data_IF_465197524573
#
_entry.id   IF_465197524573
#
_cell.length_a   1.000
_cell.length_b   1.000
_cell.length_c   1.000
_cell.angle_alpha   90.00
_cell.angle_beta   90.00
_cell.angle_gamma   90.00
#
_symmetry.space_group_name_H-M   'P 1'
#
loop_
_entity.id
_entity.type
_entity.pdbx_description
1 polymer ?
#
# COMPACT_ATOMS: atom_id res chain seq x y z
N UNK A 1 2.99 2.30 -14.84
CA UNK A 1 2.85 0.94 -15.30
C UNK A 1 3.39 0.97 -17.00
N UNK A 2 3.98 0.28 -17.64
CA UNK A 2 4.60 0.06 -18.94
C UNK A 2 3.93 -1.31 -19.49
N UNK A 3 3.24 -1.18 -21.03
CA UNK A 3 2.81 -2.31 -21.46
C UNK A 3 3.15 -2.46 -23.15
N UNK A 4 3.08 -3.24 -23.62
CA UNK A 4 2.87 -3.63 -24.98
C UNK A 4 1.92 -3.79 -25.80
N UNK A 5 1.72 -2.65 -26.67
CA UNK A 5 0.34 -3.18 -27.47
C UNK A 5 0.62 -4.13 -28.58
N UNK A 6 -0.62 -4.97 -29.24
CA UNK A 6 -0.41 -5.52 -30.79
C UNK A 6 0.59 -5.06 -32.00
N UNK A 7 0.76 -3.52 -31.36
CA UNK A 7 1.29 -2.86 -32.54
C UNK A 7 3.22 -2.76 -32.38
N UNK A 8 2.98 -3.40 -31.41
CA UNK A 8 4.74 -3.75 -30.72
C UNK A 8 5.04 -1.92 -29.78
N UNK A 9 4.22 -1.25 -29.61
CA UNK A 9 4.45 -0.27 -29.09
C UNK A 9 4.35 -0.15 -27.42
N UNK A 10 5.32 0.19 -26.75
CA UNK A 10 5.14 0.48 -25.11
C UNK A 10 4.34 1.55 -25.07
N UNK A 11 3.31 1.57 -24.05
CA UNK A 11 3.16 2.80 -23.75
C UNK A 11 2.69 2.72 -22.51
N UNK A 12 3.57 3.92 -21.68
CA UNK A 12 3.48 4.27 -20.45
C UNK A 12 2.28 4.96 -19.53
N UNK A 13 2.16 4.57 -18.81
CA UNK A 13 0.98 5.40 -17.70
C UNK A 13 1.76 5.60 -16.96
N UNK A 14 2.27 6.78 -16.10
CA UNK A 14 2.72 7.24 -15.12
C UNK A 14 1.27 7.90 -13.73
N UNK A 15 1.18 7.61 -12.80
CA UNK A 15 0.52 8.39 -11.89
C UNK A 15 0.96 7.92 -10.36
N UNK A 16 0.87 9.24 -9.38
CA UNK A 16 1.28 9.14 -7.94
C UNK A 16 -0.39 8.34 -7.14
N UNK A 17 -0.50 7.55 -7.08
CA UNK A 17 -1.69 6.51 -7.55
C UNK A 17 -1.81 5.54 -6.67
N UNK A 18 -2.62 4.76 -5.55
CA UNK A 18 -2.25 3.39 -4.66
C UNK A 18 -1.44 4.19 -4.13
N UNK A 19 -1.87 3.18 -2.39
CA UNK A 19 -1.30 3.46 -0.53
C UNK A 19 -0.54 2.26 -0.48
N UNK A 20 0.43 2.68 0.22
CA UNK A 20 1.50 1.59 0.78
C UNK A 20 0.47 1.18 1.96
N UNK A 21 0.58 -0.33 2.44
CA UNK A 21 0.08 -0.91 3.46
C UNK A 21 1.02 -0.01 4.83
N UNK A 22 0.28 -0.40 6.06
CA UNK A 22 0.69 0.27 7.16
C UNK A 22 2.23 -0.87 7.38
N UNK A 23 2.31 -1.81 6.87
CA UNK A 23 2.89 -2.59 7.86
C UNK A 23 4.44 -3.13 6.38
N UNK A 24 4.00 -2.01 4.89
CA UNK A 24 4.41 -2.65 3.85
C UNK A 24 5.84 -1.52 4.14
N UNK A 25 7.55 -2.53 3.70
CA UNK A 25 8.60 -1.66 3.53
C UNK A 25 8.50 -0.04 2.33
N UNK A 26 8.66 0.88 2.77
CA UNK A 26 8.66 2.04 1.52
C UNK A 26 9.82 1.82 0.56
N UNK A 27 10.06 0.65 0.07
CA UNK A 27 11.25 0.44 -0.90
C UNK A 27 10.44 0.36 -2.58
N UNK A 28 11.47 0.66 -3.40
CA UNK A 28 11.12 0.50 -5.06
C UNK A 28 11.12 -0.71 -5.10
N UNK A 29 10.07 -1.37 -5.75
CA UNK A 29 9.55 -3.12 -6.64
C UNK A 29 8.94 -2.48 -8.01
N UNK A 30 9.80 -3.70 -8.89
CA UNK A 30 9.51 -3.51 -10.56
C UNK A 30 8.96 -5.49 -10.87
N UNK A 31 8.71 -5.27 -12.05
CA UNK A 31 8.36 -6.65 -12.39
C UNK A 31 6.93 -6.42 -13.53
N UNK A 32 7.18 -7.87 -13.94
CA UNK A 32 6.24 -8.13 -14.51
C UNK A 32 4.51 -8.40 -13.90
N UNK A 33 3.70 -7.99 -14.25
CA UNK A 33 2.23 -7.91 -13.16
C UNK A 33 1.71 -9.46 -13.80
N UNK A 34 1.45 -10.12 -12.70
CA UNK A 34 1.13 -11.52 -12.70
C UNK A 34 -0.17 -11.54 -12.37
N UNK A 35 -1.45 -12.39 -12.47
CA UNK A 35 -2.33 -12.87 -11.88
C UNK A 35 -2.26 -14.19 -11.12
N UNK A 36 -3.09 -14.18 -10.66
CA UNK A 36 -3.62 -15.76 -9.69
C UNK A 36 -4.50 -16.63 -10.80
N UNK A 37 -3.96 -17.94 -11.25
CA UNK A 37 -4.70 -18.59 -11.43
C UNK A 37 -5.93 -19.24 -10.77
N UNK A 38 -7.27 -19.05 -11.33
CA UNK A 38 -8.45 -19.46 -10.60
C UNK A 38 -8.62 -18.19 -10.03
N UNK A 39 -8.64 -18.61 -8.63
CA UNK A 39 -9.32 -17.47 -7.52
C UNK A 39 -8.50 -15.86 -7.20
N UNK A 40 -9.19 -14.89 -8.37
CA UNK A 40 -9.04 -13.69 -8.57
C UNK A 40 -8.21 -12.91 -7.16
N UNK A 41 -9.04 -13.26 -6.20
CA UNK A 41 -8.04 -13.17 -4.64
C UNK A 41 -6.72 -13.64 -4.12
N UNK A 42 -6.61 -14.81 -4.74
CA UNK A 42 -5.06 -15.24 -4.25
C UNK A 42 -4.99 -15.77 -2.92
N UNK A 43 -6.51 -16.22 -2.41
CA UNK A 43 -6.70 -16.52 -0.66
C UNK A 43 -6.15 -18.06 -0.63
N UNK A 44 -4.81 -18.45 -0.54
CA UNK A 44 -4.28 -19.62 -0.73
C UNK A 44 -2.90 -19.75 -0.38
N UNK A 45 -2.35 -20.40 -0.19
CA UNK A 45 -0.21 -20.83 -0.29
C UNK A 45 -0.33 -21.69 -1.36
N UNK A 46 -1.88 -22.87 -1.94
CA UNK A 46 -1.34 -22.91 -3.10
C UNK A 46 -2.12 -22.10 -4.61
N UNK A 47 -2.58 -20.62 -3.94
CA UNK A 47 -2.37 -19.89 -5.37
C UNK A 47 -1.60 -20.48 -6.52
N UNK A 48 -1.72 -20.49 -7.32
CA UNK A 48 -0.81 -20.92 -8.90
C UNK A 48 -0.72 -19.30 -9.66
N UNK A 49 0.61 -18.63 -9.20
CA UNK A 49 0.57 -17.43 -10.11
C UNK A 49 1.47 -18.00 -11.63
N UNK A 50 1.46 -19.22 -11.79
CA UNK A 50 1.97 -19.71 -12.94
C UNK A 50 3.64 -19.30 -12.95
N UNK A 51 3.97 -18.89 -11.81
CA UNK A 51 5.97 -18.36 -11.80
C UNK A 51 6.04 -19.24 -10.60
N UNK A 52 7.26 -19.90 -10.19
CA UNK A 52 7.55 -20.67 -9.34
C UNK A 52 8.91 -19.93 -8.76
N UNK A 53 9.54 -18.62 -9.40
CA UNK A 53 10.90 -18.55 -9.61
C UNK A 53 10.66 -16.57 -9.31
N UNK A 54 11.61 -16.35 -8.30
CA UNK A 54 11.87 -15.14 -8.33
C UNK A 54 12.18 -14.45 -9.26
N UNK A 55 12.63 -14.88 -10.19
CA UNK A 55 13.31 -14.22 -11.30
C UNK A 55 12.73 -14.74 -13.10
N UNK A 56 12.31 -13.79 -13.89
CA UNK A 56 12.44 -12.80 -13.68
C UNK A 56 11.49 -11.89 -12.51
N UNK A 57 11.53 -10.59 -12.33
CA UNK A 57 11.30 -10.22 -10.85
C UNK A 57 9.75 -9.85 -11.72
N UNK A 58 8.71 -10.01 -10.54
CA UNK A 58 6.80 -9.96 -10.95
C UNK A 58 6.09 -9.39 -9.70
N UNK A 59 5.37 -9.09 -10.20
CA UNK A 59 4.48 -8.47 -8.61
C UNK A 59 2.99 -8.97 -8.67
N UNK A 60 2.43 -9.45 -7.94
CA UNK A 60 1.24 -10.56 -8.10
C UNK A 60 0.05 -9.38 -7.61
N UNK A 61 -1.19 -8.94 -9.06
CA UNK A 61 -2.41 -7.95 -8.82
C UNK A 61 -3.26 -9.41 -8.25
N UNK A 62 -4.12 -9.02 -7.24
CA UNK A 62 -4.55 -9.69 -6.72
C UNK A 62 -6.10 -8.74 -6.30
N UNK A 63 -7.41 -9.33 -6.16
CA UNK A 63 -9.01 -8.82 -5.89
C UNK A 63 -8.71 -8.36 -3.82
N UNK A 64 -9.07 -7.00 -3.88
CA UNK A 64 -9.43 -7.26 -2.54
C UNK A 64 -10.83 -8.23 -2.20
N UNK A 65 -11.00 -8.70 -1.02
CA UNK A 65 -12.05 -9.76 -0.59
C UNK A 65 -11.52 -10.95 -0.54
N UNK A 66 -12.60 -12.07 0.08
CA UNK A 66 -12.46 -13.44 0.40
C UNK A 66 -11.55 -13.69 1.58
N UNK A 67 -10.27 -12.87 1.71
CA UNK A 67 -9.29 -13.26 3.08
C UNK A 67 -8.65 -12.13 3.41
N UNK A 68 -7.51 -12.26 4.41
CA UNK A 68 -6.94 -11.24 5.08
C UNK A 68 -5.92 -11.18 3.79
N UNK A 69 -5.66 -9.39 3.98
CA UNK A 69 -4.36 -8.95 3.35
C UNK A 69 -3.00 -9.49 3.38
N UNK A 70 -2.90 -9.91 5.06
CA UNK A 70 -1.54 -11.00 5.20
C UNK A 70 -1.97 -12.06 4.89
N UNK A 71 -2.56 -13.02 4.54
CA UNK A 71 -2.93 -14.23 3.59
C UNK A 71 -2.21 -14.26 1.90
N UNK A 72 -3.27 -12.86 1.39
CA UNK A 72 -3.01 -12.95 0.14
C UNK A 72 -1.19 -12.20 0.14
N UNK A 73 -0.64 -11.57 0.48
CA UNK A 73 0.82 -11.00 0.24
C UNK A 73 1.65 -12.16 0.78
N UNK A 74 1.46 -13.02 1.94
CA UNK A 74 2.00 -14.11 2.15
C UNK A 74 1.90 -15.41 0.80
N UNK A 75 1.37 -15.77 0.41
CA UNK A 75 0.60 -16.48 -0.80
C UNK A 75 1.55 -16.39 -2.04
N UNK A 76 1.63 -14.82 -2.23
CA UNK A 76 2.49 -14.25 -3.08
C UNK A 76 3.74 -14.14 -3.38
N UNK A 77 3.93 -13.56 -1.50
CA UNK A 77 5.55 -14.23 -1.30
C UNK A 77 6.10 -15.03 -1.23
N UNK A 78 5.43 -16.16 -1.13
CA UNK A 78 6.13 -17.51 -0.50
C UNK A 78 6.56 -18.07 -2.36
N UNK A 79 5.30 -17.47 -3.46
CA UNK A 79 5.70 -17.98 -4.65
C UNK A 79 7.07 -16.84 -4.96
N UNK A 80 7.85 -16.24 -4.54
CA UNK A 80 8.84 -15.24 -4.81
C UNK A 80 8.21 -13.92 -5.21
N UNK A 81 7.25 -13.58 -5.02
CA UNK A 81 6.95 -12.46 -5.59
C UNK A 81 7.58 -11.25 -5.25
N UNK A 82 8.53 -9.88 -6.19
CA UNK A 82 8.69 -8.93 -5.33
C UNK A 82 7.78 -7.81 -5.14
N UNK A 83 6.70 -7.63 -5.06
CA UNK A 83 5.73 -6.62 -4.39
C UNK A 83 4.10 -7.69 -5.07
N UNK A 84 3.43 -7.14 -4.11
CA UNK A 84 2.18 -7.21 -4.25
C UNK A 84 1.15 -6.21 -4.15
N UNK A 85 0.10 -6.13 -5.48
CA UNK A 85 -0.48 -5.31 -5.20
C UNK A 85 -2.32 -5.42 -5.21
N UNK A 86 -2.88 -4.95 -4.29
CA UNK A 86 -4.22 -5.43 -3.67
C UNK A 86 -5.18 -4.35 -4.56
N UNK A 87 -5.85 -5.33 -5.69
CA UNK A 87 -6.74 -3.72 -6.35
C UNK A 87 -8.14 -4.18 -5.75
N UNK A 88 -8.92 -2.45 -5.13
CA UNK A 88 -10.08 -2.77 -4.55
C UNK A 88 -11.19 -3.32 -4.95
N UNK A 89 -12.86 -3.74 -4.05
CA UNK A 89 -13.62 -4.49 -4.30
C UNK A 89 -14.26 -3.74 -5.50
N UNK A 90 -15.00 -4.53 -6.04
CA UNK A 90 -16.25 -3.35 -7.57
C UNK A 90 -16.68 -2.31 -6.64
N UNK A 91 -17.51 -1.48 -7.58
CA UNK A 91 -18.13 0.06 -7.57
C UNK A 91 -17.40 0.76 -6.77
N UNK A 92 -15.64 0.51 -6.05
CA UNK A 92 -14.69 1.63 -5.57
C UNK A 92 -14.65 2.56 -6.52
N UNK A 93 -14.81 2.57 -7.89
CA UNK A 93 -14.17 3.79 -8.05
C UNK A 93 -12.37 3.36 -7.67
N UNK A 94 -12.06 4.83 -8.10
CA UNK A 94 -10.54 4.81 -7.76
C UNK A 94 -10.45 5.12 -6.34
N UNK A 95 -11.28 4.94 -4.99
CA UNK A 95 -10.89 4.92 -3.73
C UNK A 95 -9.92 3.66 -3.54
N UNK A 96 -9.11 4.11 -2.55
CA UNK A 96 -8.28 3.14 -2.07
C UNK A 96 -8.73 2.92 -0.45
N UNK A 97 -8.36 1.80 0.20
CA UNK A 97 -8.31 1.66 1.58
C UNK A 97 -6.74 1.21 2.11
N UNK A 98 -6.86 2.02 3.46
CA UNK A 98 -5.45 1.65 4.31
C UNK A 98 -5.38 -0.03 4.07
N UNK A 99 -3.92 -1.00 3.80
CA UNK A 99 -4.05 -2.44 4.31
C UNK A 99 -3.49 -2.32 5.59
N UNK A 100 -3.57 -2.89 6.54
CA UNK A 100 -3.23 -3.35 8.03
C UNK A 100 -2.78 -5.43 7.38
N UNK A 101 -1.68 -5.49 7.78
CA UNK A 101 -1.35 -6.71 7.23
C UNK A 101 0.17 -7.46 8.41
N UNK A 102 -0.09 -6.61 9.69
CA UNK A 102 0.92 -7.38 10.37
C UNK A 102 1.66 -8.24 10.19
N UNK A 103 1.01 -9.39 9.81
CA UNK A 103 1.50 -10.78 9.68
C UNK A 103 2.20 -11.11 8.29
N UNK A 104 2.46 -9.96 7.62
CA UNK A 104 3.15 -10.53 5.95
C UNK A 104 4.01 -8.85 6.17
N UNK A 105 5.27 -9.60 6.69
CA UNK A 105 6.17 -8.39 6.32
C UNK A 105 7.12 -8.61 5.29
N UNK A 106 8.28 -7.35 5.40
CA UNK A 106 9.96 -7.93 4.00
C UNK A 106 9.03 -8.15 2.89
N UNK A 107 7.68 -7.78 2.37
CA UNK A 107 7.59 -7.32 0.85
C UNK A 107 6.65 -6.17 0.83
N UNK A 108 7.17 -5.36 -0.47
CA UNK A 108 6.04 -4.06 -0.98
C UNK A 108 4.90 -4.37 -0.85
N UNK A 109 3.46 -4.07 -0.91
CA UNK A 109 2.73 -4.01 -0.83
C UNK A 109 1.85 -3.08 -0.72
N UNK A 110 1.19 -2.66 -2.30
CA UNK A 110 -0.04 -1.41 -2.33
C UNK A 110 -0.71 -2.03 -2.54
N UNK A 111 -1.99 -1.07 -2.10
CA UNK A 111 -3.37 -0.55 -2.46
C UNK A 111 -3.60 0.19 -3.56
N UNK A 112 -4.09 -0.65 -4.70
CA UNK A 112 -4.54 0.73 -5.81
C UNK A 112 -6.65 0.74 -6.04
N UNK A 113 -6.65 1.27 -6.72
CA UNK A 113 -8.33 1.73 -7.09
C UNK A 113 -8.94 0.55 -7.85
N UNK A 114 -10.13 0.21 -7.60
CA UNK A 114 -10.73 -0.63 -8.60
C UNK A 114 -10.56 -0.36 -10.09
N UNK A 115 -10.54 0.85 -10.53
CA UNK A 115 -10.88 0.95 -12.20
C UNK A 115 -9.28 0.74 -12.56
N UNK A 116 -8.24 1.32 -11.80
CA UNK A 116 -7.01 0.83 -12.27
C UNK A 116 -6.61 -0.61 -11.87
N UNK A 117 -7.45 -1.56 -10.91
CA UNK A 117 -6.59 -2.66 -10.89
C UNK A 117 -7.36 -3.60 -12.33
N UNK A 118 -8.78 -3.40 -12.39
CA UNK A 118 -9.49 -4.00 -13.73
C UNK A 118 -9.04 -3.69 -14.89
N UNK A 119 -8.06 -2.49 -15.05
CA UNK A 119 -7.80 -1.56 -16.45
C UNK A 119 -6.24 -2.93 -16.84
N UNK A 120 -5.62 -3.01 -15.96
CA UNK A 120 -5.03 -3.73 -15.43
C UNK A 120 -5.13 -5.61 -15.55
N UNK A 121 -5.88 -5.97 -15.51
CA UNK A 121 -6.64 -7.42 -15.52
C UNK A 121 -7.01 -7.48 -16.83
N UNK A 122 -7.98 -6.74 -17.02
CA UNK A 122 -8.10 -6.85 -18.66
C UNK A 122 -6.64 -6.70 -19.63
N UNK A 123 -5.34 -6.26 -19.60
CA UNK A 123 -4.61 -6.02 -19.97
C UNK A 123 -4.04 -6.98 -20.30
N UNK A 124 -3.52 -7.56 -18.97
CA UNK A 124 -2.89 -9.12 -19.07
C UNK A 124 -4.15 -10.29 -19.40
N UNK A 125 -5.24 -10.65 -18.86
CA UNK A 125 -6.37 -11.16 -19.29
C UNK A 125 -5.88 -11.67 -20.92
N UNK A 126 -5.42 -10.50 -22.12
CA UNK A 126 -5.79 -10.29 -23.62
C UNK A 126 -3.99 -10.47 -23.89
N UNK A 127 -3.75 -11.01 -23.05
CA UNK A 127 -1.97 -11.61 -23.22
C UNK A 127 -1.10 -10.46 -23.28
N UNK A 128 -1.50 -9.21 -22.88
CA UNK A 128 -0.69 -8.42 -22.62
C UNK A 128 0.42 -8.12 -21.48
N UNK A 129 1.43 -8.10 -21.70
CA UNK A 129 2.74 -8.03 -21.15
C UNK A 129 2.72 -6.83 -20.28
N UNK A 130 2.39 -5.98 -18.98
CA UNK A 130 1.92 -5.15 -18.29
C UNK A 130 3.42 -5.62 -17.36
N UNK A 131 4.37 -4.58 -17.62
CA UNK A 131 5.69 -4.29 -16.68
C UNK A 131 4.99 -3.16 -15.55
N UNK A 132 5.66 -3.21 -14.67
CA UNK A 132 4.76 -2.73 -13.29
C UNK A 132 6.24 -2.10 -12.40
N UNK A 133 6.27 -0.72 -12.04
CA UNK A 133 7.47 0.10 -10.76
C UNK A 133 6.76 0.68 -9.98
N UNK A 134 7.03 0.68 -8.80
CA UNK A 134 6.11 0.89 -7.83
C UNK A 134 7.34 1.93 -7.10
N UNK A 135 6.81 3.25 -6.82
CA UNK A 135 8.05 3.89 -5.95
C UNK A 135 7.37 4.62 -4.85
N UNK A 136 8.11 4.51 -3.45
CA UNK A 136 7.47 5.75 -2.43
C UNK A 136 7.16 7.06 -3.23
N UNK A 137 5.68 7.32 -3.08
CA UNK A 137 5.22 8.59 -3.00
C UNK A 137 5.19 9.37 -2.37
N UNK A 138 4.85 10.82 -2.41
CA UNK A 138 4.72 11.57 -0.88
C UNK A 138 4.09 11.03 0.39
N UNK A 139 4.21 11.42 1.72
CA UNK A 139 3.84 10.79 2.91
C UNK A 139 2.24 11.59 2.64
N UNK A 140 1.17 10.75 2.66
CA UNK A 140 -0.46 11.70 2.75
C UNK A 140 -0.71 11.04 4.00
N UNK A 141 -0.28 11.38 5.40
CA UNK A 141 -1.21 11.59 5.88
C UNK A 141 -1.24 12.47 6.84
N UNK A 142 -2.11 12.88 8.18
CA UNK A 142 -2.24 14.34 8.77
C UNK A 142 -1.09 14.45 9.18
N UNK A 143 -0.57 15.53 8.53
CA UNK A 143 0.17 16.32 8.94
C UNK A 143 -0.11 16.99 10.44
N UNK A 144 -0.11 16.10 11.31
CA UNK A 144 0.04 16.77 12.58
C UNK A 144 1.31 17.20 12.92
N UNK A 145 0.91 18.73 12.71
CA UNK A 145 2.22 19.32 13.53
C UNK A 145 2.04 19.70 14.79
N UNK A 146 2.66 17.97 15.38
CA UNK A 146 2.34 17.39 17.24
C UNK A 146 3.01 19.01 18.15
N UNK A 147 3.82 19.43 17.20
CA UNK A 147 3.89 20.98 17.60
C UNK A 147 2.83 21.84 18.52
N UNK A 148 1.17 21.60 17.69
CA UNK A 148 0.04 22.11 18.43
C UNK A 148 -0.01 21.72 19.78
N UNK A 149 0.00 20.53 20.22
CA UNK A 149 0.36 19.64 21.28
C UNK A 149 1.25 19.82 22.16
N UNK A 150 2.02 20.02 21.76
CA UNK A 150 3.74 20.80 22.37
C UNK A 150 3.73 21.94 22.66
N UNK A 151 2.52 22.94 22.03
CA UNK A 151 2.52 24.03 22.39
C UNK A 151 1.21 24.45 23.53
N UNK A 152 0.39 23.90 23.71
CA UNK A 152 -0.58 23.66 24.60
C UNK A 152 -0.25 22.89 25.53
N UNK A 153 0.92 22.12 25.33
CA UNK A 153 1.64 21.51 26.95
C UNK A 153 2.55 22.26 27.72
N UNK A 154 3.41 23.20 27.08
CA UNK A 154 4.06 24.04 27.59
C UNK A 154 3.43 25.20 28.13
N UNK A 155 2.10 25.45 27.61
CA UNK A 155 1.38 26.78 27.79
C UNK A 155 0.78 26.64 28.97
N UNK A 156 0.34 25.22 29.09
CA UNK A 156 -0.20 24.78 31.19
C UNK A 156 0.86 24.39 31.87
N UNK A 157 1.85 24.14 31.42
CA UNK A 157 3.08 24.16 32.56
C UNK A 157 3.13 25.50 32.70
N UNK A 158 3.58 26.41 32.24
CA UNK A 158 3.58 27.78 32.14
C UNK A 158 2.49 28.43 33.32
N UNK A 159 1.27 28.11 33.10
CA UNK A 159 0.35 28.38 34.00
C UNK A 159 0.16 28.52 35.16
N UNK A 160 0.11 27.05 34.99
CA UNK A 160 0.11 26.38 36.29
C UNK A 160 1.53 26.74 37.55
N UNK A 161 2.35 26.75 37.00
CA UNK A 161 3.66 27.48 37.69
C UNK A 161 3.53 28.89 37.94
N UNK A 162 2.88 29.43 36.85
CA UNK A 162 2.67 31.00 38.15
C UNK A 162 1.65 30.88 38.90
N UNK A 163 0.47 30.06 38.77
CA UNK A 163 -0.41 30.48 39.53
C UNK A 163 -0.16 29.62 41.26
N UNK A 164 0.69 28.82 40.98
CA UNK A 164 1.18 27.99 41.99
C UNK A 164 1.99 28.92 42.87
N UNK A 165 2.80 29.67 41.95
CA UNK A 165 3.91 30.69 42.72
C UNK A 165 3.15 31.82 42.84
N UNK A 166 2.00 31.84 42.45
CA UNK A 166 1.05 33.08 43.22
C UNK A 166 0.62 32.99 44.39
N UNK A 167 -0.36 31.42 44.29
CA UNK A 167 -0.87 31.10 46.05
C UNK A 167 0.17 30.66 46.36
N UNK A 168 1.64 30.29 46.20
CA UNK A 168 2.29 30.51 47.74
C UNK A 168 2.74 32.07 48.27
N UNK A 169 2.82 32.68 47.23
CA UNK A 169 3.27 34.31 47.66
C UNK A 169 2.00 35.10 48.85
N UNK A 170 0.47 34.53 48.34
CA UNK A 170 -0.06 34.90 48.81
C UNK A 170 -0.12 34.12 50.08
N UNK A 171 -0.02 33.06 50.37
CA UNK A 171 -0.07 32.46 51.39
C UNK A 171 0.48 32.54 52.82
N UNK A 172 1.83 32.73 52.51
CA UNK A 172 2.90 33.25 53.15
C UNK A 172 3.26 34.37 53.52
N UNK A 173 2.19 35.90 52.75
CA UNK A 173 1.96 36.99 53.58
C UNK A 173 0.40 36.62 54.46
#
# INVERSE_FOLDING_TARGET
TRYVNGNNTTVGKYCECGVYGRNSPLDQASGIVVLPTGDPHGCRSDSDYSRNSSYPPWIALVKRGNCTFSEKINAAKDHGAAAVVVYNVDGSGNDTTHMAHSEAEGIVAIMIGNFQGMEIVKMVNNGVDVTMIIDAGNPHGPWLDTYWLHFLSISFFIVTAASFSYFVFISAN
#
